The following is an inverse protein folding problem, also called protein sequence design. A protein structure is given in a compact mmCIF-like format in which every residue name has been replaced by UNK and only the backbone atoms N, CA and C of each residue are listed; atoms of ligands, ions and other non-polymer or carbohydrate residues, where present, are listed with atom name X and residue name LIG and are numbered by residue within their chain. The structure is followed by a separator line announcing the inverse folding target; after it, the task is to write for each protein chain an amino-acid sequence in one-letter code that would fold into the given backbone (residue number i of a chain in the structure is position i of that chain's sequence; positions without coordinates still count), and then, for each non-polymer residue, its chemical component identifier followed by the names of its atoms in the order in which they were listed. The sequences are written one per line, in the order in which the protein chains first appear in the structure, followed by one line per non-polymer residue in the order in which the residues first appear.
data_IF_647830518784
#
_entry.id   IF_647830518784
#
_cell.length_a   1.000
_cell.length_b   1.000
_cell.length_c   1.000
_cell.angle_alpha   90.00
_cell.angle_beta   90.00
_cell.angle_gamma   90.00
#
_symmetry.space_group_name_H-M   'P 1'
#
loop_
_entity.id
_entity.type
_entity.pdbx_description
1 polymer ?
#
# COMPACT_ATOMS: atom_id res chain seq x y z
N UNK A 1 29.01 -0.54 27.92
CA UNK A 1 27.38 -0.82 28.99
C UNK A 1 26.46 0.00 28.21
N UNK A 2 25.41 -0.68 27.84
CA UNK A 2 24.18 -0.32 27.73
C UNK A 2 23.77 0.56 26.84
N UNK A 3 23.76 0.57 25.26
CA UNK A 3 22.30 0.09 24.27
C UNK A 3 21.62 1.20 24.71
N UNK A 4 21.44 2.21 23.45
CA UNK A 4 20.27 3.01 23.30
C UNK A 4 19.81 2.50 21.57
N UNK A 5 18.62 2.24 21.91
CA UNK A 5 17.07 2.80 20.56
C UNK A 5 17.54 1.65 19.32
N UNK A 6 16.59 0.89 19.46
CA UNK A 6 15.35 0.55 19.79
C UNK A 6 14.85 0.42 17.58
N UNK A 7 14.69 -0.21 17.41
CA UNK A 7 13.87 -1.21 16.32
C UNK A 7 13.65 0.18 14.99
N UNK A 8 13.78 0.13 13.95
CA UNK A 8 13.53 0.50 12.81
C UNK A 8 13.12 -0.93 11.95
N UNK A 9 12.54 -1.81 12.19
CA UNK A 9 11.36 -2.27 11.61
C UNK A 9 11.51 -2.61 10.34
N UNK A 10 11.92 -3.37 9.43
CA UNK A 10 11.36 -3.93 8.04
C UNK A 10 10.80 -3.60 7.09
N UNK A 11 11.74 -2.08 6.65
CA UNK A 11 11.48 -1.93 5.68
C UNK A 11 11.63 -2.68 4.19
N UNK A 12 11.35 -3.42 3.20
CA UNK A 12 11.48 -3.90 1.95
C UNK A 12 11.64 -5.89 2.06
N UNK A 13 10.55 -6.07 2.89
CA UNK A 13 10.62 -7.76 2.35
C UNK A 13 8.70 -8.01 2.02
N UNK A 14 8.48 -7.37 0.58
CA UNK A 14 7.52 -7.75 -0.18
C UNK A 14 7.87 -7.39 -1.55
N UNK A 15 7.31 -8.78 -2.31
CA UNK A 15 6.97 -8.49 -3.52
C UNK A 15 8.13 -9.71 -4.46
N UNK A 16 8.14 -10.56 -4.14
CA UNK A 16 8.76 -11.68 -5.17
C UNK A 16 8.12 -13.36 -5.13
N UNK A 17 6.85 -13.12 -5.11
CA UNK A 17 6.56 -14.18 -5.31
C UNK A 17 5.14 -14.95 -6.80
N UNK A 18 6.23 -15.05 -7.77
CA UNK A 18 5.69 -15.11 -8.99
C UNK A 18 5.24 -16.83 -9.29
N UNK A 19 3.30 -16.45 -8.43
CA UNK A 19 2.80 -18.26 -9.26
C UNK A 19 1.98 -17.57 -9.69
N UNK A 20 1.52 -17.75 -11.33
CA UNK A 20 0.73 -18.15 -12.16
C UNK A 20 -0.67 -18.51 -11.35
N UNK A 21 -1.43 -18.29 -11.07
CA UNK A 21 -2.78 -18.11 -11.70
C UNK A 21 -3.77 -17.12 -10.61
N UNK A 22 -4.99 -16.15 -11.72
CA UNK A 22 -5.82 -15.48 -10.61
C UNK A 22 -5.10 -14.29 -9.71
N UNK A 23 -3.76 -13.92 -10.60
CA UNK A 23 -3.80 -12.68 -9.17
C UNK A 23 -3.78 -11.51 -10.04
N UNK A 24 -5.00 -10.76 -8.80
CA UNK A 24 -5.07 -9.41 -8.91
C UNK A 24 -3.82 -8.40 -8.40
N UNK A 25 -4.19 -7.36 -9.14
CA UNK A 25 -3.05 -6.58 -9.15
C UNK A 25 -3.58 -4.97 -9.15
N UNK A 26 -3.28 -4.51 -7.94
CA UNK A 26 -4.01 -3.31 -8.08
C UNK A 26 -2.97 -2.21 -7.33
N UNK A 27 -3.25 -0.24 -7.83
CA UNK A 27 -2.23 0.42 -7.14
C UNK A 27 -3.35 1.64 -7.03
N UNK A 28 -3.33 2.19 -5.51
CA UNK A 28 -3.99 3.11 -5.24
C UNK A 28 -3.31 4.58 -5.54
N UNK A 29 -3.99 5.19 -5.69
CA UNK A 29 -3.75 6.97 -5.73
C UNK A 29 -4.24 7.71 -4.77
N UNK A 30 -3.44 8.70 -4.12
CA UNK A 30 -3.64 9.22 -2.58
C UNK A 30 -4.01 10.54 -3.10
N UNK A 31 -4.85 11.51 -3.53
CA UNK A 31 -4.90 12.85 -3.31
C UNK A 31 -5.98 13.70 -2.43
N UNK A 32 -4.98 14.62 -2.28
CA UNK A 32 -5.49 16.00 -1.55
C UNK A 32 -6.91 15.91 -1.61
N UNK A 33 -7.88 15.87 -0.44
CA UNK A 33 -9.04 16.13 -0.21
C UNK A 33 -9.45 17.79 -0.71
N UNK A 34 -8.49 18.69 -0.77
CA UNK A 34 -9.04 19.60 -0.54
C UNK A 34 -8.62 20.19 -2.30
N UNK A 35 -7.65 20.04 -2.82
CA UNK A 35 -7.01 20.46 -4.24
C UNK A 35 -7.24 19.56 -5.45
N UNK A 36 -7.62 17.83 -4.92
CA UNK A 36 -7.61 16.89 -6.23
C UNK A 36 -6.51 16.44 -6.27
N UNK A 37 -5.15 17.17 -6.10
CA UNK A 37 -3.96 17.22 -6.51
C UNK A 37 -3.25 15.73 -5.66
N UNK A 38 -2.99 15.10 -6.72
CA UNK A 38 -2.01 13.71 -6.03
C UNK A 38 -1.14 13.79 -5.46
N UNK A 39 -0.46 13.10 -4.21
CA UNK A 39 0.21 13.32 -3.39
C UNK A 39 1.04 12.49 -3.38
N UNK A 40 0.56 11.16 -3.86
CA UNK A 40 1.48 10.00 -4.03
C UNK A 40 1.19 8.71 -4.48
N UNK A 41 1.39 7.79 -4.62
CA UNK A 41 0.85 6.31 -5.43
C UNK A 41 1.39 5.08 -4.33
N UNK A 42 0.72 4.10 -4.28
CA UNK A 42 1.15 2.97 -3.84
C UNK A 42 1.53 2.13 -4.48
N UNK A 43 3.09 1.43 -4.80
CA UNK A 43 3.36 0.25 -5.56
C UNK A 43 2.06 -0.78 -5.54
N UNK A 44 2.84 -1.35 -7.23
CA UNK A 44 1.66 -2.06 -7.43
C UNK A 44 1.68 -3.25 -6.61
N UNK A 45 0.52 -3.44 -6.07
CA UNK A 45 0.24 -4.72 -4.68
C UNK A 45 -0.39 -5.36 -6.17
N UNK A 46 0.53 -6.84 -6.12
CA UNK A 46 -0.10 -8.03 -6.77
C UNK A 46 -0.17 -9.28 -5.96
N UNK A 47 -1.51 -9.69 -5.78
CA UNK A 47 -1.62 -10.99 -4.97
C UNK A 47 -3.10 -11.82 -5.51
N UNK A 48 -3.39 -12.77 -4.24
CA UNK A 48 -4.65 -12.83 -4.31
C UNK A 48 -5.93 -11.96 -4.14
N UNK A 49 -7.42 -11.93 -4.40
CA UNK A 49 -8.17 -10.65 -4.50
C UNK A 49 -8.29 -10.78 -3.11
N UNK A 50 -8.10 -11.95 -2.38
CA UNK A 50 -8.37 -11.55 -0.72
C UNK A 50 -7.45 -10.36 -0.18
N UNK A 51 -6.14 -10.71 -0.50
CA UNK A 51 -4.58 -10.17 -0.02
C UNK A 51 -4.60 -8.69 -0.89
N UNK A 52 -5.02 -8.24 -1.98
CA UNK A 52 -5.39 -6.84 -2.91
C UNK A 52 -5.52 -6.01 -1.82
N UNK A 53 -7.02 -7.31 -1.34
CA UNK A 53 -8.41 -6.01 -0.76
C UNK A 53 -7.34 -6.00 0.90
N UNK A 54 -6.68 -6.61 1.49
CA UNK A 54 -6.06 -6.29 2.61
C UNK A 54 -4.96 -5.61 2.30
N UNK A 55 -4.23 -5.40 1.47
CA UNK A 55 -3.59 -4.45 1.29
C UNK A 55 -3.61 -2.97 1.22
N UNK A 56 -4.80 -3.36 0.26
CA UNK A 56 -5.80 -1.47 -0.13
C UNK A 56 -6.48 -0.90 1.29
N UNK A 57 -6.55 -1.93 2.21
CA UNK A 57 -7.20 -1.49 3.07
C UNK A 57 -6.43 -0.90 4.19
N UNK A 58 -5.13 -1.30 3.95
CA UNK A 58 -3.95 -1.10 4.92
C UNK A 58 -3.18 0.35 4.67
N UNK A 59 -3.51 0.34 2.95
CA UNK A 59 -3.07 1.21 2.53
C UNK A 59 -3.98 2.64 2.83
N UNK A 60 -5.16 2.45 2.88
CA UNK A 60 -6.11 3.61 3.08
C UNK A 60 -5.92 3.54 4.60
N UNK A 61 -6.02 2.79 5.50
CA UNK A 61 -6.05 3.43 6.99
C UNK A 61 -4.78 4.02 6.71
N UNK A 62 -3.41 4.21 6.24
CA UNK A 62 -2.32 5.37 6.28
C UNK A 62 -2.93 6.61 6.20
N UNK A 63 -3.71 6.92 5.19
CA UNK A 63 -4.01 8.27 4.75
C UNK A 63 -5.73 8.61 5.08
N UNK A 64 -5.96 7.88 6.05
CA UNK A 64 -7.37 8.21 7.17
C UNK A 64 -7.76 9.61 7.11
N UNK A 65 -6.79 10.76 7.23
CA UNK A 65 -7.12 11.78 7.65
C UNK A 65 -7.26 12.96 6.85
N UNK A 66 -7.85 13.58 5.84
CA UNK A 66 -7.80 14.29 5.10
C UNK A 66 -7.75 13.90 3.63
N UNK A 67 -7.44 12.89 2.75
CA UNK A 67 -6.98 12.46 1.72
C UNK A 67 -7.89 11.26 1.82
N UNK A 68 -8.41 11.93 0.07
CA UNK A 68 -9.17 11.13 -0.84
C UNK A 68 -7.98 10.06 -1.38
N UNK A 69 -8.23 8.18 -0.97
CA UNK A 69 -7.16 7.02 -1.49
C UNK A 69 -8.43 6.69 -2.77
N UNK A 70 -8.00 6.54 -4.05
CA UNK A 70 -8.71 5.70 -5.26
C UNK A 70 -7.48 4.71 -5.64
N UNK A 71 -8.56 3.21 -5.34
CA UNK A 71 -7.92 2.22 -5.77
C UNK A 71 -8.08 1.32 -7.22
N UNK A 72 -7.48 1.10 -8.32
CA UNK A 72 -7.17 0.78 -9.60
C UNK A 72 -6.87 -0.60 -9.84
N UNK A 73 -7.33 -1.22 -10.31
CA UNK A 73 -7.36 -3.07 -10.44
C UNK A 73 -6.92 -3.08 -12.13
N UNK A 74 -5.64 -3.68 -12.28
CA UNK A 74 -5.25 -4.35 -13.64
C UNK A 74 -5.45 -5.43 -13.52
#
# INVERSE_FOLDING_TARGET
MKKIHTILATALIVGLFTFSSCKKCSICVVKEASTGNQITSSDEMCGSKSEVATMEDDFKKQWDNSYTVSCSTN
#
